data_IF_043864272765
#
_entry.id   IF_043864272765
#
_cell.length_a   1.000
_cell.length_b   1.000
_cell.length_c   1.000
_cell.angle_alpha   90.00
_cell.angle_beta   90.00
_cell.angle_gamma   90.00
#
_symmetry.space_group_name_H-M   'P 1'
#
loop_
_entity.id
_entity.type
_entity.pdbx_description
1 polymer ?
#
# COMPACT_ATOMS: atom_id res chain seq x y z
N UNK A 1 10.51 5.55 -10.09
CA UNK A 1 11.72 5.08 -9.22
C UNK A 1 12.22 3.76 -10.05
N UNK A 2 13.14 3.87 -10.90
CA UNK A 2 13.79 2.61 -11.11
C UNK A 2 15.27 2.31 -10.50
N UNK A 3 15.74 1.40 -9.70
CA UNK A 3 16.73 1.16 -9.02
C UNK A 3 17.79 1.65 -10.02
N UNK A 4 18.08 1.19 -11.09
CA UNK A 4 19.06 1.14 -11.83
C UNK A 4 18.44 0.49 -13.19
N UNK A 5 19.43 0.59 -14.71
CA UNK A 5 18.82 -0.26 -15.87
C UNK A 5 19.08 -1.72 -15.58
N UNK A 6 18.56 -1.96 -16.28
CA UNK A 6 18.15 -4.03 -15.89
C UNK A 6 17.12 -4.18 -14.81
N UNK A 7 16.93 -3.56 -13.77
CA UNK A 7 15.74 -3.78 -12.97
C UNK A 7 14.36 -3.19 -13.59
N UNK A 8 13.52 -4.37 -13.43
CA UNK A 8 12.05 -4.06 -13.77
C UNK A 8 10.94 -4.42 -12.43
N UNK A 9 10.35 -3.75 -12.45
CA UNK A 9 9.32 -3.66 -11.20
C UNK A 9 8.48 -5.27 -11.51
N UNK A 10 8.63 -6.04 -10.43
CA UNK A 10 7.90 -7.50 -10.27
C UNK A 10 6.96 -7.45 -9.88
N UNK A 11 6.26 -6.45 -8.18
CA UNK A 11 5.17 -6.02 -7.51
C UNK A 11 5.06 -5.05 -7.17
N UNK A 12 3.99 -4.72 -6.69
CA UNK A 12 3.80 -3.11 -6.38
C UNK A 12 2.22 -3.61 -5.31
N UNK A 13 2.68 -3.29 -3.79
CA UNK A 13 0.85 -3.18 -2.92
C UNK A 13 1.20 -2.18 -1.74
N UNK A 14 0.00 -1.62 -1.71
CA UNK A 14 -0.14 -0.93 -0.57
C UNK A 14 0.06 -1.17 0.93
N UNK A 15 0.91 -0.96 1.58
CA UNK A 15 0.84 -1.41 3.07
C UNK A 15 0.53 -0.31 3.84
N UNK A 16 -0.75 -0.89 4.82
CA UNK A 16 -1.42 0.04 5.30
C UNK A 16 -2.92 -0.48 5.65
N UNK A 17 -3.77 0.12 6.52
CA UNK A 17 -5.28 -0.09 6.30
C UNK A 17 -5.96 -0.26 5.27
N UNK A 18 -6.50 -0.90 4.80
CA UNK A 18 -7.46 -1.01 3.15
C UNK A 18 -8.77 0.31 3.72
N UNK A 19 -8.68 0.92 4.70
CA UNK A 19 -9.36 1.94 4.87
C UNK A 19 -8.83 3.05 5.14
N UNK A 20 -9.47 4.54 5.02
CA UNK A 20 -8.64 5.52 5.45
C UNK A 20 -10.40 6.41 6.08
N UNK A 21 -9.67 8.11 6.83
CA UNK A 21 -10.56 8.59 7.92
C UNK A 21 -11.01 9.73 7.19
N UNK A 22 -12.27 9.51 6.75
CA UNK A 22 -12.93 10.49 5.86
C UNK A 22 -14.02 11.50 7.26
N UNK A 23 -13.76 12.61 7.19
CA UNK A 23 -14.70 12.94 8.27
C UNK A 23 -14.85 12.63 9.26
N UNK A 24 -13.56 12.01 9.57
CA UNK A 24 -13.83 11.50 11.40
C UNK A 24 -14.12 9.94 11.61
N UNK A 25 -14.59 9.42 10.28
CA UNK A 25 -15.43 8.40 9.91
C UNK A 25 -14.32 7.61 8.98
N UNK A 26 -13.99 6.07 9.79
CA UNK A 26 -13.55 4.90 8.82
C UNK A 26 -14.00 4.15 7.67
N UNK A 27 -13.79 4.59 6.36
CA UNK A 27 -14.64 4.19 5.39
C UNK A 27 -13.34 3.24 4.78
N UNK A 28 -13.80 1.99 4.31
CA UNK A 28 -12.99 1.03 3.07
C UNK A 28 -12.83 1.64 1.76
N UNK A 29 -11.45 1.41 1.93
CA UNK A 29 -11.28 2.01 0.41
C UNK A 29 -12.00 0.93 -0.92
N UNK A 30 -12.22 1.89 -2.09
CA UNK A 30 -12.86 0.93 -3.30
C UNK A 30 -12.05 0.94 -4.50
N UNK A 31 -10.83 1.19 -4.20
CA UNK A 31 -9.68 0.77 -5.38
C UNK A 31 -9.58 -0.65 -5.20
N UNK A 32 -9.25 -1.08 -6.72
CA UNK A 32 -8.82 -2.12 -6.98
C UNK A 32 -7.47 -2.38 -6.69
N UNK A 33 -6.53 -1.42 -5.81
CA UNK A 33 -4.97 -1.68 -6.04
C UNK A 33 -5.06 -2.61 -4.59
N UNK A 34 -3.85 -3.73 -4.68
CA UNK A 34 -3.83 -5.08 -3.41
C UNK A 34 -2.96 -4.08 -2.03
N UNK A 35 -3.84 -4.40 -1.10
CA UNK A 35 -3.37 -4.15 0.17
C UNK A 35 -2.76 -4.98 0.65
N UNK A 36 -1.73 -4.77 1.36
CA UNK A 36 -0.91 -5.71 2.51
C UNK A 36 -1.52 -5.30 3.92
N UNK A 37 -2.90 -5.64 4.38
CA UNK A 37 -3.06 -4.79 5.41
C UNK A 37 -2.78 -5.45 6.79
N UNK A 38 -3.05 -4.72 7.64
CA UNK A 38 -1.51 -5.19 9.03
C UNK A 38 -2.60 -6.56 9.60
N UNK A 39 -2.00 -7.10 10.49
CA UNK A 39 -2.59 -8.29 11.27
C UNK A 39 -2.95 -7.75 12.63
N UNK A 40 -2.88 -6.50 13.04
CA UNK A 40 -3.79 -6.02 13.48
C UNK A 40 -3.99 -4.62 14.02
N UNK A 41 -4.14 -4.00 14.90
CA UNK A 41 -4.82 -2.04 14.59
C UNK A 41 -3.70 -1.84 14.07
N UNK A 42 -3.61 -0.92 12.90
CA UNK A 42 -2.87 -0.16 12.67
C UNK A 42 -3.32 1.17 12.93
N UNK A 43 -2.58 2.09 14.08
CA UNK A 43 -2.88 3.06 14.71
C UNK A 43 -3.22 4.13 14.08
N UNK A 44 -2.55 4.39 12.49
CA UNK A 44 -2.69 5.81 11.37
C UNK A 44 -3.64 5.15 10.33
N UNK A 45 -3.86 6.45 9.43
CA UNK A 45 -4.22 6.29 8.43
C UNK A 45 -3.52 5.90 7.12
N UNK A 46 -2.31 6.42 7.79
CA UNK A 46 -1.35 6.42 6.70
C UNK A 46 -0.73 5.27 6.07
N UNK A 47 -0.26 5.20 4.35
CA UNK A 47 0.16 4.19 3.57
C UNK A 47 1.17 4.18 3.21
N UNK A 48 1.90 3.22 3.23
CA UNK A 48 3.11 3.17 2.13
C UNK A 48 2.87 2.16 0.89
N UNK A 49 3.83 2.77 -0.22
CA UNK A 49 3.81 1.86 -1.26
C UNK A 49 5.03 1.21 -1.56
N UNK A 50 4.72 -0.46 -1.09
CA UNK A 50 5.82 -1.06 -1.34
C UNK A 50 5.96 -1.62 -2.37
N UNK A 51 7.08 -1.77 -3.69
CA UNK A 51 7.60 -1.93 -4.88
C UNK A 51 8.40 -3.31 -4.65
N UNK A 52 8.51 -4.10 -5.47
CA UNK A 52 9.14 -5.44 -5.75
C UNK A 52 9.90 -5.07 -6.91
N UNK A 53 11.39 -5.26 -6.40
CA UNK A 53 12.09 -4.96 -7.83
C UNK A 53 12.35 -6.45 -8.37
N UNK A 54 13.22 -6.89 -9.28
CA UNK A 54 13.62 -7.95 -10.04
C UNK A 54 14.95 -7.43 -10.85
N UNK A 55 15.75 -8.07 -10.85
CA UNK A 55 17.17 -8.26 -11.76
C UNK A 55 17.26 -9.17 -12.80
#
# INVERSE_FOLDING_TARGET
>A
YIPATGWEVEDAVIVGPKSSIIRSQRVEEDSQDTFSTPADIWPTDHKGVLIKFKF
#
